data_IF_613845620025
#
_entry.id   IF_613845620025
#
_cell.length_a   1.000
_cell.length_b   1.000
_cell.length_c   1.000
_cell.angle_alpha   90.00
_cell.angle_beta   90.00
_cell.angle_gamma   90.00
#
_symmetry.space_group_name_H-M   'P 1'
#
loop_
_entity.id
_entity.type
_entity.pdbx_description
1 polymer ?
#
# COMPACT_ATOMS: atom_id res chain seq x y z
N UNK A 1 0.28 -49.52 22.07
CA UNK A 1 0.46 -48.59 22.74
C UNK A 1 1.70 -47.76 22.92
N UNK A 2 1.73 -46.83 22.14
CA UNK A 2 3.25 -46.10 21.83
C UNK A 2 3.79 -45.18 23.07
N UNK A 3 4.44 -45.21 23.95
CA UNK A 3 5.07 -44.95 24.97
C UNK A 3 5.58 -43.53 24.08
N UNK A 4 5.33 -42.01 24.49
CA UNK A 4 5.44 -41.29 24.01
C UNK A 4 6.67 -41.01 25.51
N UNK A 5 8.09 -40.00 24.63
CA UNK A 5 9.27 -39.65 25.53
C UNK A 5 9.22 -38.93 26.78
N UNK A 6 9.69 -39.67 28.09
CA UNK A 6 9.18 -38.61 29.22
C UNK A 6 10.28 -37.25 29.01
N UNK A 7 10.56 -36.36 28.58
CA UNK A 7 10.28 -34.87 28.11
C UNK A 7 8.84 -34.55 27.71
N UNK A 8 8.49 -35.26 27.38
CA UNK A 8 6.72 -34.45 26.64
C UNK A 8 5.95 -34.42 27.95
N UNK A 9 6.00 -35.32 28.85
CA UNK A 9 5.00 -35.30 30.04
C UNK A 9 5.06 -34.11 30.67
N UNK A 10 6.04 -33.40 31.12
CA UNK A 10 6.45 -32.31 32.02
C UNK A 10 6.43 -31.07 31.32
N UNK A 11 5.58 -30.97 29.84
CA UNK A 11 5.26 -29.83 29.13
C UNK A 11 3.73 -29.72 28.84
N UNK A 12 2.95 -31.22 29.20
CA UNK A 12 1.79 -31.04 28.90
C UNK A 12 1.17 -30.93 29.74
N UNK A 13 1.69 -31.22 31.05
CA UNK A 13 1.11 -30.53 32.51
C UNK A 13 1.02 -29.43 33.04
N UNK A 14 2.44 -28.10 32.26
CA UNK A 14 2.37 -27.12 32.22
C UNK A 14 1.64 -26.46 31.07
N UNK A 15 0.81 -26.56 30.10
CA UNK A 15 0.37 -26.56 28.72
C UNK A 15 -1.05 -26.42 29.76
N UNK A 16 -1.59 -27.46 30.46
CA UNK A 16 -3.21 -27.60 30.99
C UNK A 16 -3.17 -26.26 31.74
N UNK A 17 -2.44 -26.36 33.23
CA UNK A 17 -2.25 -25.28 34.17
C UNK A 17 -2.43 -23.93 33.78
N UNK A 18 -1.82 -23.47 32.23
CA UNK A 18 -1.82 -21.87 31.62
C UNK A 18 -3.24 -21.30 30.84
N UNK A 19 -4.09 -22.66 31.09
CA UNK A 19 -5.46 -21.97 30.11
C UNK A 19 -6.31 -22.22 30.65
N UNK A 20 -6.68 -20.54 30.83
CA UNK A 20 -8.61 -20.58 30.88
C UNK A 20 -9.06 -19.27 29.70
N UNK A 21 -8.26 -19.24 28.39
CA UNK A 21 -8.77 -18.32 27.51
C UNK A 21 -8.68 -18.94 26.28
N UNK A 22 -9.69 -18.92 25.52
CA UNK A 22 -9.15 -19.71 24.00
C UNK A 22 -9.01 -18.25 23.26
N UNK A 23 -8.13 -19.02 22.28
CA UNK A 23 -8.64 -18.46 20.85
C UNK A 23 -7.54 -17.39 20.25
N UNK A 24 -6.48 -16.75 20.73
CA UNK A 24 -5.23 -16.04 20.16
C UNK A 24 -4.55 -16.40 19.07
N UNK A 25 -4.21 -15.93 18.42
CA UNK A 25 -2.75 -16.55 17.16
C UNK A 25 -1.93 -16.25 17.79
N UNK A 26 -1.12 -15.66 19.08
CA UNK A 26 0.30 -16.03 20.04
C UNK A 26 -0.48 -17.44 20.53
N UNK A 27 -1.02 -18.20 20.99
CA UNK A 27 -1.46 -19.50 20.94
C UNK A 27 -0.66 -20.62 19.82
N UNK A 28 -1.17 -20.02 18.66
CA UNK A 28 -0.76 -21.13 17.57
C UNK A 28 1.25 -20.60 17.53
N UNK A 29 1.53 -19.30 17.74
CA UNK A 29 2.77 -18.35 17.53
C UNK A 29 3.40 -19.39 18.83
N UNK A 30 3.34 -19.58 19.60
CA UNK A 30 3.88 -20.25 20.85
C UNK A 30 3.85 -21.93 20.81
N UNK A 31 3.22 -21.99 20.06
CA UNK A 31 2.78 -23.51 19.69
C UNK A 31 4.47 -24.09 18.91
N UNK A 32 4.04 -23.37 17.54
CA UNK A 32 4.68 -23.39 16.42
C UNK A 32 6.57 -22.62 16.67
N UNK A 33 6.78 -22.15 17.41
CA UNK A 33 7.99 -21.73 18.28
C UNK A 33 8.50 -22.94 18.62
N UNK A 34 7.97 -23.44 19.82
CA UNK A 34 8.15 -24.88 20.50
C UNK A 34 8.52 -26.08 19.64
N UNK A 35 7.86 -26.25 18.45
CA UNK A 35 7.56 -27.02 17.48
C UNK A 35 9.20 -27.07 16.79
N UNK A 36 9.59 -25.61 16.41
CA UNK A 36 10.66 -25.23 15.63
C UNK A 36 11.45 -25.74 16.67
N UNK A 37 11.46 -25.00 17.98
CA UNK A 37 13.22 -25.21 18.66
C UNK A 37 13.07 -26.74 19.06
N UNK A 38 12.10 -27.74 18.93
CA UNK A 38 12.42 -29.00 19.36
C UNK A 38 12.99 -29.54 18.16
N UNK A 39 12.56 -29.11 16.64
CA UNK A 39 13.42 -30.15 15.44
C UNK A 39 14.65 -29.55 15.32
N UNK A 40 14.98 -28.15 15.89
CA UNK A 40 16.42 -27.66 15.23
C UNK A 40 17.22 -27.47 16.71
N UNK A 41 17.08 -27.88 17.77
CA UNK A 41 18.24 -27.61 18.92
C UNK A 41 18.86 -26.37 19.35
N UNK A 42 17.98 -25.49 19.38
CA UNK A 42 18.00 -24.04 19.09
C UNK A 42 18.36 -24.07 20.97
N UNK A 43 19.59 -23.08 21.25
CA UNK A 43 20.27 -22.75 22.11
C UNK A 43 19.33 -21.70 22.42
N UNK A 44 18.97 -22.58 24.28
CA UNK A 44 17.64 -22.32 25.09
C UNK A 44 18.03 -20.34 24.89
N UNK A 45 18.96 -19.92 25.24
CA UNK A 45 19.46 -18.57 24.96
C UNK A 45 18.85 -17.46 24.18
N UNK A 46 18.90 -18.03 22.73
CA UNK A 46 18.50 -17.54 21.75
C UNK A 46 16.59 -17.14 21.82
N UNK A 47 16.10 -18.26 22.33
CA UNK A 47 14.72 -18.38 22.28
C UNK A 47 13.82 -17.52 23.49
N UNK A 48 14.94 -17.37 24.57
CA UNK A 48 14.67 -16.33 25.97
C UNK A 48 14.82 -15.06 25.37
N UNK A 49 15.60 -14.59 24.37
CA UNK A 49 16.11 -13.16 24.47
C UNK A 49 14.94 -12.54 23.21
N UNK A 50 14.40 -13.58 21.97
CA UNK A 50 13.56 -13.38 21.31
C UNK A 50 12.23 -13.34 21.97
N UNK A 51 12.36 -14.00 22.66
CA UNK A 51 11.11 -14.08 23.57
C UNK A 51 10.75 -12.68 24.44
N UNK A 52 12.21 -12.11 25.66
CA UNK A 52 12.48 -10.78 26.04
C UNK A 52 11.91 -9.99 25.56
N UNK A 53 12.08 -9.73 24.58
CA UNK A 53 12.31 -8.39 23.48
C UNK A 53 10.82 -8.62 22.56
N UNK A 54 9.89 -9.32 22.31
CA UNK A 54 8.64 -9.05 21.92
C UNK A 54 7.78 -9.03 22.98
N UNK A 55 7.95 -9.41 24.16
CA UNK A 55 7.34 -8.86 25.95
C UNK A 55 7.70 -7.39 26.01
N UNK A 56 8.85 -6.71 25.76
CA UNK A 56 9.50 -5.47 26.24
C UNK A 56 8.22 -4.76 25.17
N UNK A 57 8.17 -5.12 24.04
CA UNK A 57 7.18 -4.26 22.74
C UNK A 57 5.87 -3.83 23.45
N UNK A 58 5.14 -5.83 23.36
CA UNK A 58 3.53 -5.36 24.11
C UNK A 58 3.68 -4.31 25.45
N UNK A 59 4.56 -4.50 26.23
CA UNK A 59 4.39 -3.36 27.72
C UNK A 59 4.04 -2.05 27.50
N UNK A 60 5.04 -1.33 26.28
CA UNK A 60 4.89 -0.25 26.12
C UNK A 60 4.00 0.45 25.36
N UNK A 61 3.34 0.09 24.63
CA UNK A 61 2.34 -0.07 24.09
C UNK A 61 0.82 -0.08 23.59
N UNK A 62 -0.08 -0.69 24.29
CA UNK A 62 -1.19 -0.85 24.39
C UNK A 62 -2.13 0.19 23.40
N UNK A 63 -1.61 1.06 23.26
CA UNK A 63 -2.17 2.01 22.89
C UNK A 63 -2.66 2.74 21.25
N UNK A 64 -1.56 2.67 20.75
CA UNK A 64 -1.69 3.28 19.00
C UNK A 64 -1.52 2.25 18.38
N UNK A 65 -2.64 2.54 17.32
CA UNK A 65 -2.71 2.06 16.18
C UNK A 65 -1.25 1.95 14.48
N UNK A 66 -0.16 2.50 15.34
CA UNK A 66 1.07 2.02 14.37
C UNK A 66 1.34 0.36 14.93
N UNK A 67 0.80 -0.19 15.80
CA UNK A 67 1.13 -1.53 16.15
C UNK A 67 1.18 -2.57 14.97
N UNK A 68 0.35 -2.27 14.11
CA UNK A 68 0.05 -3.29 12.67
C UNK A 68 1.61 -3.38 12.28
N UNK A 69 1.49 -2.52 11.78
CA UNK A 69 2.77 -2.41 10.85
C UNK A 69 4.04 -2.69 11.13
N UNK A 70 4.50 -2.49 13.10
CA UNK A 70 5.66 -2.74 13.02
C UNK A 70 5.30 -4.27 13.20
N UNK A 71 4.60 -4.50 14.18
CA UNK A 71 4.72 -6.70 14.33
C UNK A 71 4.74 -7.01 13.05
N UNK A 72 4.09 -6.18 12.07
CA UNK A 72 4.45 -7.14 10.55
C UNK A 72 5.74 -7.27 10.12
N UNK A 73 6.12 -5.94 10.77
CA UNK A 73 7.72 -6.04 10.43
C UNK A 73 8.81 -7.53 11.04
N UNK A 74 8.71 -6.69 12.54
CA UNK A 74 8.98 -7.69 12.96
C UNK A 74 8.91 -9.42 12.87
N UNK A 75 7.61 -9.62 12.25
CA UNK A 75 7.52 -11.10 11.64
C UNK A 75 7.76 -11.34 10.93
N UNK A 76 8.36 -10.49 9.28
CA UNK A 76 8.73 -11.06 8.31
C UNK A 76 10.37 -11.33 8.65
N UNK A 77 10.64 -10.34 9.58
CA UNK A 77 12.11 -10.39 9.76
C UNK A 77 13.12 -11.98 10.92
N UNK A 78 11.43 -12.52 11.53
CA UNK A 78 12.09 -13.84 12.14
C UNK A 78 11.75 -14.67 10.87
N UNK A 79 10.65 -14.37 10.26
CA UNK A 79 10.39 -15.90 8.56
C UNK A 79 12.01 -15.55 7.94
N UNK A 80 12.65 -14.48 7.65
CA UNK A 80 13.68 -14.05 6.81
C UNK A 80 14.59 -15.06 7.60
N UNK A 81 14.92 -14.64 8.99
CA UNK A 81 15.99 -15.68 10.21
C UNK A 81 15.50 -17.10 9.57
N UNK A 82 14.35 -17.28 9.94
CA UNK A 82 14.26 -18.49 9.83
C UNK A 82 14.59 -19.55 9.15
N UNK A 83 14.25 -18.73 7.45
CA UNK A 83 14.50 -19.29 6.08
C UNK A 83 16.11 -19.39 6.14
N UNK A 84 16.78 -18.34 6.40
CA UNK A 84 18.52 -18.19 6.13
C UNK A 84 18.80 -19.10 6.80
N UNK A 85 18.36 -19.40 8.02
CA UNK A 85 19.09 -20.76 8.83
C UNK A 85 18.86 -22.13 8.45
N UNK A 86 17.77 -22.15 7.30
CA UNK A 86 17.31 -23.40 6.57
C UNK A 86 18.31 -23.52 5.70
N UNK A 87 18.82 -22.64 4.37
CA UNK A 87 19.84 -22.17 3.90
C UNK A 87 21.50 -22.60 4.27
N UNK A 88 21.32 -22.11 5.19
CA UNK A 88 23.30 -22.64 5.78
C UNK A 88 23.12 -23.54 6.34
N UNK A 89 21.98 -24.73 7.07
CA UNK A 89 22.49 -25.63 7.82
C UNK A 89 22.07 -27.11 7.38
N UNK A 90 21.57 -27.12 6.20
CA UNK A 90 22.10 -28.30 5.16
C UNK A 90 21.31 -28.20 3.49
N UNK A 91 21.68 -28.15 3.13
CA UNK A 91 21.45 -29.22 1.84
C UNK A 91 20.31 -28.20 0.92
N UNK A 92 20.14 -27.14 0.19
CA UNK A 92 19.31 -26.52 -0.53
C UNK A 92 20.20 -26.98 -1.92
N UNK A 93 19.65 -27.79 -2.56
CA UNK A 93 20.00 -28.02 -4.07
C UNK A 93 20.30 -26.43 -4.76
N UNK A 94 21.14 -25.86 -5.55
CA UNK A 94 21.78 -24.37 -6.27
C UNK A 94 20.54 -24.16 -6.91
N UNK A 95 19.46 -24.69 -7.77
CA UNK A 95 18.51 -24.74 -7.91
C UNK A 95 17.41 -23.59 -7.29
N UNK A 96 17.16 -24.11 -6.43
CA UNK A 96 15.79 -24.13 -5.27
C UNK A 96 16.83 -22.32 -4.77
N UNK A 97 17.27 -22.21 -4.54
CA UNK A 97 18.54 -21.05 -4.21
C UNK A 97 17.97 -20.02 -5.11
N UNK A 98 18.26 -20.16 -6.56
CA UNK A 98 18.13 -19.46 -7.45
C UNK A 98 16.45 -18.99 -7.68
N UNK A 99 15.70 -19.86 -7.31
CA UNK A 99 13.98 -19.57 -7.64
C UNK A 99 13.38 -18.56 -6.22
N UNK A 100 14.27 -18.70 -5.49
CA UNK A 100 14.07 -18.22 -4.25
C UNK A 100 14.21 -16.56 -4.40
N UNK A 101 15.87 -16.20 -4.91
CA UNK A 101 15.80 -14.92 -5.38
C UNK A 101 15.26 -13.95 -6.75
N UNK A 102 14.72 -15.13 -7.79
CA UNK A 102 14.09 -14.68 -8.90
C UNK A 102 12.65 -14.41 -8.10
N UNK A 103 11.88 -15.08 -7.58
CA UNK A 103 10.78 -14.76 -6.79
C UNK A 103 10.87 -13.22 -6.29
N UNK A 104 12.01 -13.25 -5.32
CA UNK A 104 12.32 -12.08 -4.93
C UNK A 104 12.63 -10.67 -5.60
N UNK A 105 13.33 -11.06 -6.47
CA UNK A 105 13.02 -9.58 -7.44
C UNK A 105 12.13 -9.46 -8.75
N UNK A 106 11.20 -10.66 -8.40
CA UNK A 106 10.19 -10.24 -9.38
C UNK A 106 8.97 -9.72 -8.92
N UNK A 107 9.02 -10.17 -7.02
CA UNK A 107 8.43 -9.07 -6.33
C UNK A 107 8.69 -7.69 -5.92
N UNK A 108 10.08 -7.44 -5.84
CA UNK A 108 10.85 -6.43 -5.96
C UNK A 108 10.48 -5.70 -6.92
N UNK A 109 10.47 -5.83 -8.28
CA UNK A 109 9.99 -5.20 -9.10
C UNK A 109 8.19 -4.73 -9.16
N UNK A 110 7.70 -5.82 -8.87
CA UNK A 110 6.03 -5.50 -8.77
C UNK A 110 6.16 -4.39 -8.02
N UNK A 111 6.50 -4.68 -6.36
CA UNK A 111 6.27 -3.64 -5.59
C UNK A 111 7.06 -2.27 -5.81
N UNK A 112 7.71 -1.97 -6.92
CA UNK A 112 8.21 -1.20 -7.35
C UNK A 112 7.23 -0.20 -8.65
N UNK A 113 6.85 -1.17 -9.01
CA UNK A 113 5.95 -0.68 -10.01
C UNK A 113 4.48 0.17 -9.09
N UNK A 114 4.33 -0.81 -7.99
CA UNK A 114 3.26 0.09 -7.28
C UNK A 114 3.28 1.54 -6.59
N UNK A 115 4.90 1.93 -6.59
CA UNK A 115 5.35 2.85 -5.72
C UNK A 115 4.56 4.22 -6.91
N UNK A 116 5.34 3.90 -8.14
CA UNK A 116 5.51 4.90 -9.51
C UNK A 116 3.70 5.75 -9.60
N UNK A 117 3.04 4.47 -9.08
CA UNK A 117 1.61 4.68 -9.31
C UNK A 117 0.80 5.78 -8.12
N UNK A 118 1.46 5.44 -7.11
CA UNK A 118 0.82 5.98 -5.82
C UNK A 118 2.08 7.31 -5.89
N UNK A 119 2.91 7.72 -6.51
CA UNK A 119 3.24 9.11 -6.16
C UNK A 119 2.38 9.92 -7.39
N UNK A 120 1.28 9.66 -7.37
CA UNK A 120 0.69 10.90 -8.06
C UNK A 120 0.48 11.98 -6.30
N UNK A 121 1.90 12.69 -6.66
CA UNK A 121 1.88 13.84 -5.86
C UNK A 121 0.63 15.07 -6.29
N UNK A 122 0.11 15.36 -5.07
CA UNK A 122 -0.80 16.58 -4.72
C UNK A 122 -0.47 17.48 -5.80
N UNK A 123 -0.77 17.35 -7.59
CA UNK A 123 -0.09 17.99 -8.46
C UNK A 123 -1.51 19.63 -8.25
N UNK A 124 -0.51 20.47 -8.59
CA UNK A 124 -1.26 21.96 -7.83
C UNK A 124 -2.25 22.18 -9.70
N UNK A 125 -3.23 21.46 -9.73
CA UNK A 125 -4.20 22.18 -11.03
C UNK A 125 -4.77 23.74 -10.82
N UNK A 126 -4.74 24.59 -11.45
CA UNK A 126 -4.79 26.01 -11.80
C UNK A 126 -5.36 26.37 -13.09
N UNK A 127 -6.26 26.71 -12.94
CA UNK A 127 -6.77 27.57 -14.20
C UNK A 127 -7.15 29.21 -14.46
N UNK A 128 -6.66 29.83 -15.56
CA UNK A 128 -7.14 31.16 -15.85
C UNK A 128 -7.79 31.12 -17.30
N UNK A 129 -8.50 32.46 -16.67
CA UNK A 129 -9.28 32.81 -17.87
C UNK A 129 -8.69 34.24 -18.60
N UNK A 130 -9.36 33.60 -20.48
CA UNK A 130 -8.64 34.58 -21.26
C UNK A 130 -9.05 34.70 -22.53
N UNK A 131 -8.87 36.09 -22.66
CA UNK A 131 -10.35 36.61 -23.94
C UNK A 131 -9.66 35.78 -25.09
N UNK A 132 -10.93 35.59 -26.29
CA UNK A 132 -10.77 35.21 -27.27
C UNK A 132 -11.22 35.83 -28.70
N UNK A 133 -11.42 35.31 -29.85
CA UNK A 133 -11.62 35.91 -30.81
C UNK A 133 -12.99 36.82 -31.03
N UNK A 134 -13.37 37.65 -31.32
CA UNK A 134 -14.92 38.70 -31.13
C UNK A 134 -15.47 38.98 -30.00
N UNK A 135 -14.59 39.44 -28.90
CA UNK A 135 -14.48 39.78 -27.56
C UNK A 135 -15.11 38.50 -27.00
N UNK A 136 -14.78 37.18 -27.16
CA UNK A 136 -15.11 36.00 -26.21
C UNK A 136 -14.33 35.48 -25.29
N UNK A 137 -14.54 34.69 -24.66
CA UNK A 137 -13.76 33.96 -23.58
C UNK A 137 -13.16 32.70 -23.87
N UNK A 138 -12.46 32.22 -23.39
CA UNK A 138 -11.68 31.14 -23.33
C UNK A 138 -10.67 30.44 -21.82
N UNK A 139 -10.58 29.29 -21.67
CA UNK A 139 -9.52 29.13 -20.62
C UNK A 139 -8.28 28.59 -20.80
N UNK A 140 -7.57 28.55 -19.80
CA UNK A 140 -5.57 27.79 -19.78
C UNK A 140 -5.82 26.59 -18.44
N UNK A 141 -5.23 25.67 -18.56
CA UNK A 141 -5.35 24.89 -17.12
C UNK A 141 -3.95 24.45 -16.77
N UNK A 142 -3.22 24.74 -15.78
CA UNK A 142 -1.84 24.88 -14.76
C UNK A 142 -1.74 23.51 -14.97
N UNK A 143 -0.76 22.75 -15.03
CA UNK A 143 -0.43 21.44 -13.85
C UNK A 143 1.20 21.94 -13.33
N UNK A 144 1.15 22.06 -12.19
CA UNK A 144 2.50 22.27 -11.45
C UNK A 144 2.96 23.10 -12.51
N UNK A 145 2.60 24.41 -12.60
CA UNK A 145 2.57 25.57 -13.47
C UNK A 145 2.71 25.06 -14.98
N UNK A 146 2.57 24.08 -15.68
CA UNK A 146 3.00 23.71 -16.99
C UNK A 146 1.25 23.70 -17.49
N UNK A 147 1.54 24.65 -18.68
CA UNK A 147 0.05 24.91 -19.46
C UNK A 147 0.01 23.26 -20.30
N UNK A 148 -1.10 23.02 -19.57
CA UNK A 148 -1.80 21.39 -20.45
C UNK A 148 -2.91 21.39 -20.94
N UNK A 149 -3.82 22.62 -20.58
CA UNK A 149 -4.99 22.57 -21.76
C UNK A 149 -4.82 24.14 -22.47
N UNK A 150 -4.98 24.35 -23.16
CA UNK A 150 -5.46 25.85 -24.22
C UNK A 150 -6.82 25.41 -25.21
N UNK A 151 -7.88 26.46 -24.33
CA UNK A 151 -9.46 26.07 -24.94
C UNK A 151 -9.92 27.23 -24.95
N UNK A 152 -9.29 28.20 -26.16
CA UNK A 152 -10.12 29.06 -26.96
C UNK A 152 -11.68 29.22 -27.53
N UNK A 153 -12.10 27.65 -27.65
CA UNK A 153 -13.49 27.64 -28.27
C UNK A 153 -14.16 27.07 -27.26
N UNK A 154 -16.08 27.13 -27.60
CA UNK A 154 -16.82 25.83 -26.86
C UNK A 154 -16.01 24.62 -27.53
N UNK A 155 -15.80 23.72 -26.26
CA UNK A 155 -15.74 22.26 -26.90
C UNK A 155 -16.89 21.63 -26.97
N UNK A 156 -16.78 20.67 -27.99
CA UNK A 156 -18.32 20.23 -28.45
C UNK A 156 -19.17 20.76 -29.20
N UNK A 157 -19.13 22.14 -29.15
CA UNK A 157 -19.57 22.64 -30.74
C UNK A 157 -18.66 23.32 -31.88
N UNK A 158 -19.58 23.29 -33.25
CA UNK A 158 -18.81 23.56 -34.23
C UNK A 158 -18.94 24.69 -33.90
N UNK A 159 -17.05 25.44 -34.40
CA UNK A 159 -16.73 26.69 -34.39
C UNK A 159 -15.66 27.32 -34.04
N UNK A 160 -15.31 28.71 -34.26
CA UNK A 160 -14.21 29.13 -33.65
C UNK A 160 -14.35 30.24 -32.62
N UNK A 161 -15.57 29.90 -31.88
CA UNK A 161 -16.20 30.90 -31.01
C UNK A 161 -16.12 30.53 -29.68
N UNK A 162 -15.51 31.58 -28.60
CA UNK A 162 -15.64 31.55 -27.13
C UNK A 162 -16.91 31.25 -26.19
N UNK A 163 -16.28 31.63 -24.69
CA UNK A 163 -17.81 31.63 -24.41
C UNK A 163 -18.53 33.05 -24.25
N UNK A 164 -19.02 33.38 -24.05
CA UNK A 164 -20.00 34.67 -24.37
C UNK A 164 -19.51 35.61 -22.94
N UNK A 165 -19.16 34.96 -21.58
CA UNK A 165 -19.11 35.59 -20.58
C UNK A 165 -17.98 34.78 -19.96
N UNK A 166 -16.60 35.63 -19.30
CA UNK A 166 -16.36 35.07 -18.60
C UNK A 166 -16.71 34.05 -17.18
N UNK A 167 -17.97 34.07 -16.87
CA UNK A 167 -18.82 33.19 -15.44
C UNK A 167 -18.88 31.82 -16.72
N UNK A 168 -19.17 31.70 -17.52
CA UNK A 168 -19.35 30.65 -18.50
C UNK A 168 -18.26 29.79 -18.24
N UNK A 169 -17.05 30.81 -19.44
CA UNK A 169 -15.85 29.70 -19.31
C UNK A 169 -14.98 29.57 -17.98
N UNK A 170 -15.49 30.15 -16.86
CA UNK A 170 -14.90 29.72 -15.75
C UNK A 170 -15.55 28.53 -14.90
N UNK A 171 -17.06 27.78 -15.06
CA UNK A 171 -17.62 26.88 -14.61
C UNK A 171 -16.91 25.43 -15.50
N UNK A 172 -16.98 25.77 -16.78
CA UNK A 172 -16.31 24.68 -17.57
C UNK A 172 -15.04 24.44 -17.41
N UNK A 173 -14.12 25.18 -17.00
CA UNK A 173 -12.59 25.33 -16.39
C UNK A 173 -12.38 24.67 -15.30
N UNK A 174 -13.48 24.80 -14.05
CA UNK A 174 -14.01 24.06 -13.03
C UNK A 174 -14.21 22.75 -12.89
N UNK A 175 -14.95 22.08 -14.15
CA UNK A 175 -15.40 20.95 -14.40
C UNK A 175 -13.94 20.00 -15.27
N UNK A 176 -12.99 20.58 -16.23
CA UNK A 176 -12.06 19.95 -16.33
C UNK A 176 -11.05 19.69 -15.20
N UNK A 177 -10.94 20.82 -14.19
CA UNK A 177 -9.97 21.22 -13.47
C UNK A 177 -10.59 19.23 -12.56
N UNK A 178 -11.70 19.48 -12.00
CA UNK A 178 -12.36 18.12 -11.20
C UNK A 178 -12.22 17.04 -11.95
N UNK A 179 -12.20 17.08 -13.28
CA UNK A 179 -12.29 15.62 -14.07
C UNK A 179 -10.15 15.17 -14.36
N UNK A 180 -9.98 16.05 -14.06
CA UNK A 180 -8.45 15.91 -14.45
C UNK A 180 -7.96 15.45 -12.76
N UNK A 181 -8.49 16.00 -11.76
CA UNK A 181 -8.45 15.66 -10.44
C UNK A 181 -8.78 13.94 -10.36
N UNK A 182 -9.93 13.68 -10.98
CA UNK A 182 -10.30 12.82 -11.28
C UNK A 182 -9.68 11.33 -12.18
N UNK A 183 -8.78 11.78 -12.31
CA UNK A 183 -7.69 10.93 -13.16
C UNK A 183 -8.33 10.66 -15.06
N UNK A 184 -9.01 11.36 -15.13
CA UNK A 184 -9.78 11.43 -16.48
C UNK A 184 -8.95 12.03 -17.95
N UNK A 185 -8.26 11.36 -18.74
CA UNK A 185 -7.78 11.60 -19.63
C UNK A 185 -7.99 10.81 -20.75
N UNK A 186 -7.98 11.98 -22.23
CA UNK A 186 -8.22 13.30 -22.29
C UNK A 186 -9.62 13.80 -21.72
N UNK A 187 -9.90 14.86 -21.08
CA UNK A 187 -10.45 15.84 -20.29
C UNK A 187 -12.13 16.08 -21.46
N UNK A 188 -12.83 15.86 -22.19
CA UNK A 188 -13.69 15.49 -22.62
C UNK A 188 -14.96 16.23 -22.41
N UNK A 189 -15.61 17.39 -22.61
CA UNK A 189 -16.40 18.13 -22.04
C UNK A 189 -17.40 17.77 -22.94
N UNK A 190 -19.14 17.31 -22.56
CA UNK A 190 -20.51 17.09 -23.55
C UNK A 190 -21.42 17.99 -23.91
N UNK A 191 -22.24 18.08 -24.67
CA UNK A 191 -22.95 19.23 -25.00
C UNK A 191 -24.07 19.25 -23.67
N UNK A 192 -24.34 17.99 -23.16
CA UNK A 192 -25.00 18.12 -21.66
C UNK A 192 -24.54 18.31 -20.44
N UNK A 193 -23.01 18.77 -20.84
CA UNK A 193 -22.20 19.23 -19.38
C UNK A 193 -22.13 20.41 -19.73
N UNK A 194 -22.36 21.36 -21.23
CA UNK A 194 -23.00 22.63 -21.11
C UNK A 194 -23.91 23.18 -20.69
N UNK A 195 -25.08 22.15 -21.17
CA UNK A 195 -26.44 22.55 -20.93
C UNK A 195 -26.59 22.96 -19.25
N UNK A 196 -25.90 21.68 -18.50
CA UNK A 196 -26.30 21.58 -17.27
C UNK A 196 -25.21 22.97 -16.67
N UNK A 197 -24.30 23.08 -17.17
CA UNK A 197 -23.62 24.42 -16.72
C UNK A 197 -24.38 25.53 -17.04
N UNK A 198 -25.26 25.41 -17.55
CA UNK A 198 -26.15 26.78 -18.46
C UNK A 198 -25.20 28.06 -18.56
N UNK A 199 -24.45 27.18 -19.68
CA UNK A 199 -23.21 27.83 -20.27
C UNK A 199 -23.74 29.00 -21.59
N UNK A 200 -24.62 28.04 -22.69
CA UNK A 200 -24.90 27.99 -23.61
C UNK A 200 -26.39 29.08 -23.91
#
# INVERSE_FOLDING_TARGET
MLELPPFLGHHIGFLHEMMPVKGTVIQWQLFYILILSSQFNMKHDLLLEVHRRIRTIELSNYNDGLCRSQIFCLYLETEIIGMLSILFNNFTPKPLLLLILGAGLMHLSWTYRQQESKKKSHSTISYKIIPSIQNTWGYEIYIDSKKVILQRNIPGLPGSLGFKTKASSKKIAEIVVRKLKEGVMPPKVTSEELEKANVL
#
